data_IF_572426337363
#
_entry.id   IF_572426337363
#
_cell.length_a   1.000
_cell.length_b   1.000
_cell.length_c   1.000
_cell.angle_alpha   90.00
_cell.angle_beta   90.00
_cell.angle_gamma   90.00
#
_symmetry.space_group_name_H-M   'P 1'
#
loop_
_entity.id
_entity.type
_entity.pdbx_description
1 polymer ?
#
# COMPACT_ATOMS: atom_id res chain seq x y z
N UNK A 1 -19.27 17.61 16.24
CA UNK A 1 -18.48 16.05 16.32
C UNK A 1 -17.26 16.87 15.00
N UNK A 2 -15.62 16.76 15.62
CA UNK A 2 -14.73 16.86 14.91
C UNK A 2 -14.48 15.37 14.53
N UNK A 3 -14.22 14.89 13.39
CA UNK A 3 -13.28 13.47 12.91
C UNK A 3 -12.64 14.19 11.86
N UNK A 4 -11.34 12.99 12.32
CA UNK A 4 -9.84 13.12 11.49
C UNK A 4 -10.10 12.38 10.36
N UNK A 5 -10.04 12.45 9.25
CA UNK A 5 -9.99 11.50 8.11
C UNK A 5 -8.44 10.55 8.18
N UNK A 6 -7.18 11.61 8.51
CA UNK A 6 -5.86 10.91 8.77
C UNK A 6 -5.73 10.45 10.29
N UNK A 7 -4.97 9.46 10.18
CA UNK A 7 -3.76 9.10 11.27
C UNK A 7 -2.55 9.32 10.67
N UNK A 8 -1.89 10.59 11.93
CA UNK A 8 -0.43 10.63 11.81
C UNK A 8 0.60 9.38 12.30
N UNK A 9 1.63 8.69 11.64
CA UNK A 9 2.16 7.60 12.39
C UNK A 9 3.78 8.29 12.28
N UNK A 10 4.48 8.33 12.95
CA UNK A 10 6.04 7.69 12.86
C UNK A 10 6.84 6.27 12.70
N UNK A 11 7.45 6.60 11.75
CA UNK A 11 8.35 5.70 11.30
C UNK A 11 9.49 4.61 12.90
N UNK A 12 9.73 3.42 12.67
CA UNK A 12 9.84 3.11 13.67
C UNK A 12 11.30 3.05 12.91
N UNK A 13 11.37 2.46 11.82
CA UNK A 13 12.81 2.34 11.12
C UNK A 13 13.64 3.55 10.73
N UNK A 14 12.71 4.81 10.70
CA UNK A 14 13.49 6.18 10.24
C UNK A 14 12.92 6.97 10.63
N UNK A 15 14.16 7.49 12.67
CA UNK A 15 13.12 8.51 13.19
C UNK A 15 13.31 9.96 12.31
N UNK A 16 12.28 10.76 12.54
CA UNK A 16 11.96 11.86 11.93
C UNK A 16 11.16 11.75 10.34
N UNK A 17 10.98 10.34 10.17
CA UNK A 17 10.12 10.61 8.79
C UNK A 17 8.21 10.20 9.71
N UNK A 18 7.18 10.97 8.90
CA UNK A 18 6.37 10.63 9.56
C UNK A 18 5.23 10.24 8.53
N UNK A 19 4.81 9.26 8.87
CA UNK A 19 3.14 9.02 7.41
C UNK A 19 1.99 9.55 7.84
N UNK A 20 1.44 10.07 6.88
CA UNK A 20 -0.22 10.49 7.41
C UNK A 20 -1.02 9.35 6.61
N UNK A 21 -1.46 8.38 7.22
CA UNK A 21 -2.48 7.59 6.50
C UNK A 21 -3.80 7.68 6.50
N UNK A 22 -4.79 7.56 5.49
CA UNK A 22 -5.90 8.23 5.87
C UNK A 22 -6.71 6.78 6.21
N UNK A 23 -7.57 7.13 6.71
CA UNK A 23 -8.77 5.86 7.78
C UNK A 23 -9.61 6.05 6.96
N UNK A 24 -10.11 4.49 6.94
CA UNK A 24 -10.94 4.15 5.98
C UNK A 24 -12.50 4.52 6.38
N UNK A 25 -12.66 5.04 5.52
CA UNK A 25 -14.68 5.57 5.48
C UNK A 25 -15.33 4.73 4.31
N UNK A 26 -16.07 4.82 4.11
CA UNK A 26 -17.34 4.11 3.46
C UNK A 26 -17.18 4.45 1.89
N UNK A 27 -16.82 5.64 1.48
CA UNK A 27 -16.22 5.69 0.19
C UNK A 27 -15.10 5.33 -0.22
N UNK A 28 -14.40 5.70 0.52
CA UNK A 28 -13.02 4.87 0.72
C UNK A 28 -12.73 3.53 0.27
N UNK A 29 -13.52 2.70 1.42
CA UNK A 29 -13.69 1.55 1.25
C UNK A 29 -13.81 0.69 -0.10
N UNK A 30 -15.30 0.90 -0.92
CA UNK A 30 -15.31 1.38 -2.15
C UNK A 30 -14.73 1.52 -3.46
N UNK A 31 -14.02 2.54 -3.30
CA UNK A 31 -12.98 2.85 -3.85
C UNK A 31 -11.58 1.85 -4.21
N UNK A 32 -11.17 1.25 -3.01
CA UNK A 32 -9.95 0.51 -2.63
C UNK A 32 -10.75 -0.71 -3.29
N UNK A 33 -11.67 -1.30 -2.67
CA UNK A 33 -12.42 -2.73 -3.37
C UNK A 33 -12.41 -2.54 -4.97
N UNK A 34 -12.58 -1.37 -5.33
CA UNK A 34 -12.81 -1.62 -7.12
C UNK A 34 -11.63 -1.52 -7.81
N UNK A 35 -10.58 -0.87 -7.40
CA UNK A 35 -9.26 -0.62 -7.56
C UNK A 35 -8.39 -2.17 -7.53
N UNK A 36 -8.56 -2.89 -6.06
CA UNK A 36 -7.99 -4.00 -6.01
C UNK A 36 -8.41 -5.19 -7.05
N UNK A 37 -10.09 -5.33 -7.15
CA UNK A 37 -10.87 -5.79 -7.85
C UNK A 37 -10.20 -6.35 -9.45
N UNK A 38 -10.33 -4.89 -10.13
CA UNK A 38 -9.62 -4.78 -11.39
C UNK A 38 -7.99 -5.16 -11.34
N UNK A 39 -7.17 -5.30 -10.36
CA UNK A 39 -6.13 -6.34 -10.68
C UNK A 39 -6.39 -8.01 -9.91
N UNK A 40 -7.60 -7.98 -9.39
CA UNK A 40 -7.92 -9.80 -9.51
C UNK A 40 -8.23 -10.00 -10.65
N UNK A 41 -8.88 -9.59 -11.67
CA UNK A 41 -9.21 -10.14 -12.34
C UNK A 41 -8.33 -10.43 -13.70
N UNK A 42 -6.95 -9.69 -13.67
CA UNK A 42 -5.76 -9.85 -14.02
C UNK A 42 -5.31 -11.26 -13.46
N UNK A 43 -5.20 -11.61 -12.32
CA UNK A 43 -5.12 -12.99 -11.90
C UNK A 43 -5.46 -13.54 -12.40
N UNK A 44 -6.35 -14.19 -12.21
CA UNK A 44 -7.74 -15.09 -12.64
C UNK A 44 -7.33 -15.57 -14.39
N UNK A 45 -6.83 -14.96 -15.22
CA UNK A 45 -5.59 -14.99 -16.69
C UNK A 45 -4.81 -15.84 -16.24
N UNK A 46 -3.95 -15.24 -15.98
CA UNK A 46 -2.55 -15.84 -15.55
C UNK A 46 -2.75 -17.39 -15.44
N UNK A 47 -3.64 -17.51 -14.16
CA UNK A 47 -3.32 -18.79 -13.57
C UNK A 47 -3.89 -19.98 -14.30
N UNK A 48 -4.72 -19.55 -15.36
CA UNK A 48 -5.19 -20.69 -16.36
C UNK A 48 -3.86 -20.85 -17.37
N UNK A 49 -3.17 -20.82 -16.84
CA UNK A 49 -1.94 -21.05 -17.11
C UNK A 49 -0.79 -21.84 -16.46
N UNK A 50 -0.46 -23.01 -16.96
CA UNK A 50 0.31 -23.90 -15.89
C UNK A 50 1.91 -23.81 -16.36
N UNK A 51 2.37 -22.75 -16.49
CA UNK A 51 3.41 -22.28 -16.62
C UNK A 51 4.61 -21.68 -15.74
N UNK A 52 5.90 -22.18 -15.78
CA UNK A 52 6.81 -21.50 -14.48
C UNK A 52 6.82 -19.58 -14.26
N UNK A 53 6.37 -19.37 -15.19
CA UNK A 53 6.49 -17.98 -15.12
C UNK A 53 4.71 -17.56 -14.50
N UNK A 54 4.46 -18.59 -13.94
CA UNK A 54 3.16 -18.21 -13.25
C UNK A 54 3.93 -18.09 -11.96
N UNK A 55 5.13 -18.59 -11.05
CA UNK A 55 5.84 -17.64 -9.54
C UNK A 55 5.82 -16.27 -9.92
N UNK A 56 6.71 -15.51 -10.85
CA UNK A 56 6.77 -14.46 -11.10
C UNK A 56 5.70 -13.20 -11.32
N UNK A 57 4.73 -13.88 -12.23
CA UNK A 57 3.29 -13.35 -12.59
C UNK A 57 2.74 -13.16 -11.41
N UNK A 58 3.07 -13.54 -10.51
CA UNK A 58 2.05 -13.72 -9.36
C UNK A 58 3.21 -12.65 -8.43
N UNK A 59 4.40 -12.82 -8.37
CA UNK A 59 4.73 -11.76 -7.59
C UNK A 59 4.42 -10.51 -7.77
N UNK A 60 4.94 -10.47 -8.91
CA UNK A 60 4.63 -8.88 -10.00
C UNK A 60 3.18 -8.95 -9.73
N UNK A 61 2.13 -9.07 -9.73
CA UNK A 61 1.02 -9.05 -9.17
C UNK A 61 0.88 -8.31 -7.92
N UNK A 62 1.33 -8.97 -7.17
CA UNK A 62 1.68 -8.94 -5.48
C UNK A 62 2.16 -7.42 -5.18
N UNK A 63 3.03 -7.09 -6.00
CA UNK A 63 3.79 -6.03 -6.08
C UNK A 63 2.79 -4.76 -6.60
N UNK A 64 2.03 -5.04 -7.70
CA UNK A 64 0.96 -4.26 -8.13
C UNK A 64 0.42 -3.84 -6.88
N UNK A 65 -0.54 -4.55 -6.40
CA UNK A 65 -1.32 -4.81 -5.57
C UNK A 65 -0.88 -3.73 -3.88
N UNK A 66 -0.02 -4.29 -3.44
CA UNK A 66 1.01 -3.55 -2.50
C UNK A 66 1.45 -1.99 -2.98
N UNK A 67 1.69 -1.46 -3.65
CA UNK A 67 1.55 -0.25 -4.31
C UNK A 67 0.72 0.58 -4.80
N UNK A 68 -0.23 -0.45 -5.03
CA UNK A 68 -2.46 0.25 -4.76
C UNK A 68 -2.43 0.78 -3.17
N UNK A 69 -1.81 0.10 -2.66
CA UNK A 69 -2.35 -0.27 -1.11
C UNK A 69 -1.54 1.52 -0.60
N UNK A 70 -0.31 1.77 -0.70
CA UNK A 70 0.70 2.77 -0.54
C UNK A 70 -0.16 3.62 -1.19
N UNK A 71 0.41 4.17 -2.55
CA UNK A 71 -0.68 5.30 -3.14
C UNK A 71 -1.98 5.31 -2.69
N UNK A 72 -2.61 4.83 -2.76
CA UNK A 72 -3.96 5.11 -2.27
C UNK A 72 -4.14 5.42 -0.34
N UNK A 73 -3.66 4.63 -0.02
CA UNK A 73 -3.71 4.70 1.59
C UNK A 73 -2.69 5.86 2.33
N UNK A 74 -1.57 6.00 1.59
CA UNK A 74 -0.84 7.13 2.41
C UNK A 74 -1.40 8.68 1.84
N UNK A 75 -1.40 9.44 2.43
CA UNK A 75 -1.67 11.06 1.94
C UNK A 75 -0.57 12.06 2.12
N UNK A 76 0.62 11.68 2.59
CA UNK A 76 1.67 12.11 2.76
C UNK A 76 3.11 12.00 3.65
N UNK A 77 4.04 11.75 3.11
CA UNK A 77 5.16 11.25 3.73
C UNK A 77 6.28 12.76 4.36
N UNK A 78 6.54 13.04 5.29
CA UNK A 78 7.09 14.00 5.29
C UNK A 78 8.38 13.26 6.49
N UNK A 79 9.87 14.18 6.20
CA UNK A 79 11.29 13.87 6.71
C UNK A 79 11.89 12.93 6.03
N UNK A 80 11.58 12.29 4.51
CA UNK A 80 11.95 11.95 3.52
C UNK A 80 12.00 12.61 2.63
N UNK A 81 13.56 12.59 1.65
CA UNK A 81 13.96 13.33 0.62
C UNK A 81 14.43 11.82 -0.09
N UNK A 82 14.42 11.81 -1.53
CA UNK A 82 14.23 11.17 -2.73
C UNK A 82 15.19 11.99 -3.48
N UNK A 83 15.97 11.55 -3.79
CA UNK A 83 16.69 11.90 -5.24
C UNK A 83 16.47 13.99 -4.74
N UNK A 84 16.93 14.32 -3.84
CA UNK A 84 16.86 15.49 -3.48
C UNK A 84 15.06 16.28 -3.39
N UNK A 85 14.23 15.42 -3.76
CA UNK A 85 12.88 15.70 -3.77
C UNK A 85 12.13 15.38 -2.33
N UNK A 86 11.10 16.09 -1.99
CA UNK A 86 10.44 15.91 -0.79
C UNK A 86 9.79 14.28 -1.21
N UNK A 87 9.38 13.61 -0.27
CA UNK A 87 9.09 12.12 -0.53
C UNK A 87 7.32 12.28 -0.67
N UNK A 88 6.72 11.62 -2.25
CA UNK A 88 5.25 11.57 -2.26
C UNK A 88 5.00 9.80 -2.41
N UNK A 89 3.84 9.31 -2.26
CA UNK A 89 3.32 8.03 -1.92
C UNK A 89 3.97 7.27 -3.49
N UNK A 90 3.99 8.48 -4.02
CA UNK A 90 4.22 7.18 -5.75
C UNK A 90 5.75 7.46 -5.74
N UNK A 91 6.55 8.06 -5.42
CA UNK A 91 8.17 8.05 -4.88
C UNK A 91 8.30 7.04 -3.96
N UNK A 92 7.95 6.98 -2.89
CA UNK A 92 8.13 6.11 -2.00
C UNK A 92 8.14 4.37 -2.36
N UNK A 93 7.11 4.54 -3.81
CA UNK A 93 6.85 3.35 -4.10
C UNK A 93 7.81 2.51 -5.05
N UNK A 94 8.31 3.82 -6.25
CA UNK A 94 8.97 3.64 -7.24
C UNK A 94 10.52 3.73 -6.71
N UNK A 95 10.81 4.48 -5.82
CA UNK A 95 12.25 4.79 -5.76
C UNK A 95 12.82 4.96 -3.93
N UNK A 96 11.85 4.90 -2.74
CA UNK A 96 11.51 4.90 -2.13
C UNK A 96 12.97 3.22 -1.27
N UNK A 97 13.28 3.82 -0.03
CA UNK A 97 13.87 2.45 0.71
C UNK A 97 12.59 1.49 1.01
N UNK A 98 12.91 -0.10 0.44
CA UNK A 98 12.42 -0.91 0.51
C UNK A 98 11.42 -1.43 1.93
N UNK A 99 12.37 -1.15 3.38
CA UNK A 99 11.68 -1.00 4.32
C UNK A 99 10.67 0.47 5.07
N UNK A 100 11.00 1.32 4.27
CA UNK A 100 10.11 2.51 4.82
C UNK A 100 8.45 1.67 4.04
N UNK A 101 8.61 1.39 2.83
CA UNK A 101 7.94 0.91 2.02
C UNK A 101 6.78 0.52 2.36
N UNK A 102 7.37 -1.35 3.37
CA UNK A 102 6.82 -2.20 4.00
C UNK A 102 6.12 -1.75 5.52
N UNK A 103 6.72 -0.87 5.89
CA UNK A 103 6.53 -0.70 7.14
C UNK A 103 5.39 0.34 6.68
N UNK A 104 5.25 1.07 5.86
CA UNK A 104 3.98 1.97 5.63
C UNK A 104 3.04 0.83 5.04
N UNK A 105 3.00 0.61 4.28
CA UNK A 105 2.22 -0.44 3.11
C UNK A 105 1.57 -1.67 4.89
N UNK A 106 2.31 -1.91 5.78
CA UNK A 106 1.63 -2.75 7.09
C UNK A 106 0.43 -1.17 7.80
N UNK A 107 1.18 -0.16 7.41
CA UNK A 107 0.51 0.93 8.60
C UNK A 107 -1.01 1.00 7.49
N UNK A 108 -0.91 1.07 6.34
CA UNK A 108 -2.20 1.37 5.57
C UNK A 108 -2.85 0.27 5.72
N UNK A 109 -2.12 -1.37 5.79
CA UNK A 109 -3.41 -2.64 5.64
C UNK A 109 -4.18 -2.48 7.19
N UNK A 110 -2.86 -1.90 7.97
CA UNK A 110 -3.69 -1.45 9.15
C UNK A 110 -4.89 -0.74 9.33
N UNK A 111 -5.04 0.33 8.69
CA UNK A 111 -6.61 1.17 8.76
C UNK A 111 -7.49 0.70 7.73
N UNK A 112 -7.34 -0.32 7.00
CA UNK A 112 -7.98 -1.75 6.16
C UNK A 112 -9.05 -2.06 6.80
N UNK A 113 -8.09 -2.73 8.27
CA UNK A 113 -8.73 -4.34 8.83
C UNK A 113 -8.76 -5.43 8.27
N UNK A 114 -7.49 -5.34 7.21
CA UNK A 114 -7.66 -6.31 6.43
C UNK A 114 -6.29 -7.42 7.13
N UNK A 115 -6.10 -7.34 7.80
CA UNK A 115 -4.54 -7.55 8.61
C UNK A 115 -5.04 -9.03 9.73
N UNK A 116 -6.32 -8.79 10.22
CA UNK A 116 -6.90 -10.17 10.74
C UNK A 116 -7.20 -11.72 9.41
N UNK A 117 -7.69 -10.77 8.39
CA UNK A 117 -8.32 -11.63 7.33
C UNK A 117 -7.33 -12.66 5.95
N UNK A 118 -6.39 -11.93 6.01
CA UNK A 118 -4.82 -12.15 5.19
C UNK A 118 -4.00 -13.09 5.84
N UNK A 119 -4.01 -13.08 7.66
CA UNK A 119 -3.03 -13.67 8.18
C UNK A 119 -3.20 -14.97 8.20
N UNK A 120 -4.77 -15.84 7.87
CA UNK A 120 -4.86 -16.87 7.39
C UNK A 120 -5.39 -17.77 6.40
N UNK A 121 -5.11 -17.43 5.69
CA UNK A 121 -4.95 -18.68 3.97
C UNK A 121 -3.56 -18.70 3.68
#
# INVERSE_FOLDING_TARGET
MTYESVVCIESQIAPGVVYEVQKMSYGRRADLMRRIRELARKQEFLQASEHPSDKMDAALLEAEVNRVYVTWGLRSIAGLTLDGAAATPELLADYGPEELFREALGAVRAQTGLTAAEQKN
#
